data_IF_108014034273
#
_entry.id   IF_108014034273
#
_cell.length_a   1.000
_cell.length_b   1.000
_cell.length_c   1.000
_cell.angle_alpha   90.00
_cell.angle_beta   90.00
_cell.angle_gamma   90.00
#
_symmetry.space_group_name_H-M   'P 1'
#
loop_
_entity.id
_entity.type
_entity.pdbx_description
1 polymer ?
#
# COMPACT_ATOMS: atom_id res chain seq x y z
N UNK A 1 -43.67 -16.43 4.68
CA UNK A 1 -42.36 -15.67 5.13
C UNK A 1 -41.40 -16.64 4.53
N UNK A 2 -40.63 -15.97 3.95
CA UNK A 2 -38.97 -16.59 3.33
C UNK A 2 -38.28 -16.94 4.28
N UNK A 3 -37.45 -18.24 4.65
CA UNK A 3 -36.63 -18.37 5.06
C UNK A 3 -35.55 -17.27 5.20
N UNK A 4 -35.02 -16.40 6.52
CA UNK A 4 -33.96 -15.24 5.85
C UNK A 4 -32.72 -16.31 5.60
N UNK A 5 -32.29 -17.36 5.86
CA UNK A 5 -30.96 -17.83 6.21
C UNK A 5 -30.96 -18.05 4.22
N UNK A 6 -31.87 -18.82 3.97
CA UNK A 6 -32.11 -19.34 2.21
C UNK A 6 -31.56 -17.56 1.31
N UNK A 7 -32.39 -17.02 1.84
CA UNK A 7 -32.39 -15.45 1.23
C UNK A 7 -30.51 -15.13 1.21
N UNK A 8 -30.16 -15.22 2.34
CA UNK A 8 -28.72 -14.79 2.21
C UNK A 8 -27.77 -15.41 1.82
N UNK A 9 -27.86 -17.38 1.97
CA UNK A 9 -27.12 -17.84 1.08
C UNK A 9 -27.15 -17.66 -0.32
N UNK A 10 -28.57 -17.31 -0.80
CA UNK A 10 -28.35 -16.80 -2.05
C UNK A 10 -27.81 -15.59 -3.00
N UNK A 11 -28.08 -14.66 -1.84
CA UNK A 11 -27.15 -13.02 -1.93
C UNK A 11 -26.33 -13.58 -1.89
N UNK A 12 -25.34 -14.21 -1.39
CA UNK A 12 -23.90 -14.71 -1.20
C UNK A 12 -23.50 -15.42 -2.17
N UNK A 13 -24.19 -15.30 -2.64
CA UNK A 13 -23.86 -16.61 -4.24
C UNK A 13 -23.57 -15.84 -5.41
N UNK A 14 -24.79 -14.62 -5.40
CA UNK A 14 -24.89 -13.76 -6.48
C UNK A 14 -23.82 -12.80 -6.00
N UNK A 15 -23.75 -12.45 -5.00
CA UNK A 15 -22.61 -11.32 -5.08
C UNK A 15 -21.23 -12.23 -5.08
N UNK A 16 -21.05 -13.71 -4.74
CA UNK A 16 -19.74 -13.53 -5.57
C UNK A 16 -19.46 -14.11 -7.07
N UNK A 17 -20.76 -14.22 -7.83
CA UNK A 17 -21.21 -14.28 -9.30
C UNK A 17 -20.74 -12.78 -9.84
N UNK A 18 -21.16 -12.23 -9.17
CA UNK A 18 -21.14 -10.46 -9.48
C UNK A 18 -20.05 -9.73 -9.25
N UNK A 19 -19.15 -10.40 -8.13
CA UNK A 19 -17.92 -9.97 -8.36
C UNK A 19 -16.78 -10.68 -9.11
N UNK A 20 -17.13 -11.72 -9.37
CA UNK A 20 -16.17 -13.00 -10.84
C UNK A 20 -16.67 -12.25 -11.92
N UNK A 21 -17.70 -10.98 -11.91
CA UNK A 21 -18.46 -10.92 -13.20
C UNK A 21 -17.66 -9.28 -13.66
N UNK A 22 -17.95 -8.51 -12.04
CA UNK A 22 -17.16 -7.12 -11.77
C UNK A 22 -15.55 -7.30 -12.57
N UNK A 23 -14.48 -8.41 -11.96
CA UNK A 23 -13.53 -8.66 -11.72
C UNK A 23 -13.00 -8.99 -13.29
N UNK A 24 -13.74 -9.41 -13.93
CA UNK A 24 -13.36 -9.71 -15.65
C UNK A 24 -13.27 -8.52 -16.44
N UNK A 25 -14.84 -8.07 -16.42
CA UNK A 25 -15.27 -6.66 -16.87
C UNK A 25 -14.14 -5.50 -16.68
N UNK A 26 -13.61 -5.27 -15.37
CA UNK A 26 -12.76 -4.32 -15.33
C UNK A 26 -11.50 -4.66 -16.00
N UNK A 27 -10.70 -6.20 -15.76
CA UNK A 27 -9.88 -6.47 -16.42
C UNK A 27 -9.80 -6.78 -18.17
N UNK A 28 -10.84 -6.53 -18.82
CA UNK A 28 -11.34 -6.37 -20.15
C UNK A 28 -11.23 -5.05 -20.58
N UNK A 29 -11.57 -3.57 -19.74
CA UNK A 29 -12.16 -3.11 -19.96
C UNK A 29 -10.37 -2.09 -20.02
N UNK A 30 -9.52 -2.26 -18.83
CA UNK A 30 -8.28 -2.41 -18.22
C UNK A 30 -7.63 -2.42 -19.94
N UNK A 31 -7.91 -3.84 -20.30
CA UNK A 31 -6.61 -3.85 -21.51
C UNK A 31 -7.19 -2.89 -22.72
N UNK A 32 -8.43 -2.71 -23.36
CA UNK A 32 -8.69 -2.09 -23.95
C UNK A 32 -7.81 -1.19 -24.32
N UNK A 33 -8.45 0.07 -22.87
CA UNK A 33 -7.64 1.06 -22.87
C UNK A 33 -6.23 1.40 -23.01
N UNK A 34 -5.56 0.12 -22.36
CA UNK A 34 -4.27 0.14 -22.96
C UNK A 34 -3.87 -0.14 -24.29
N UNK A 35 -4.38 -0.94 -25.14
CA UNK A 35 -4.29 -1.16 -26.42
C UNK A 35 -4.39 0.17 -27.34
N UNK A 36 -5.56 0.94 -27.11
CA UNK A 36 -5.73 2.19 -27.49
C UNK A 36 -4.93 3.45 -27.04
N UNK A 37 -4.57 3.14 -25.75
CA UNK A 37 -2.97 4.39 -25.75
C UNK A 37 -1.66 3.60 -26.69
N UNK A 38 -1.62 2.86 -26.37
CA UNK A 38 -0.38 2.24 -27.88
C UNK A 38 -0.78 2.58 -28.61
N UNK A 39 -1.41 2.65 -29.63
CA UNK A 39 -2.24 3.27 -31.12
C UNK A 39 -1.89 4.51 -30.89
N UNK A 40 -2.51 5.17 -29.87
CA UNK A 40 -2.51 6.73 -30.14
C UNK A 40 -1.36 7.60 -30.13
N UNK A 41 -0.30 6.54 -29.20
CA UNK A 41 1.31 6.71 -28.97
C UNK A 41 2.31 6.59 -30.39
N UNK A 42 1.57 5.43 -31.31
CA UNK A 42 2.25 5.09 -32.16
C UNK A 42 1.71 5.88 -33.49
N UNK A 43 0.40 6.18 -33.55
CA UNK A 43 -0.06 7.64 -34.14
C UNK A 43 0.71 8.75 -34.08
N UNK A 44 0.71 9.34 -32.99
CA UNK A 44 1.32 10.57 -32.49
C UNK A 44 3.26 10.02 -32.98
N UNK A 45 3.36 9.08 -32.65
CA UNK A 45 5.24 9.16 -32.96
C UNK A 45 5.33 9.13 -34.55
N UNK A 46 4.23 8.49 -35.57
CA UNK A 46 4.56 8.38 -36.83
C UNK A 46 4.33 10.01 -37.51
N UNK A 47 3.41 10.66 -36.88
CA UNK A 47 3.05 12.29 -36.90
C UNK A 47 3.92 13.10 -36.53
N UNK A 48 4.39 13.13 -35.92
CA UNK A 48 5.00 13.90 -35.13
C UNK A 48 6.83 13.41 -34.37
N UNK A 49 6.95 12.11 -35.23
CA UNK A 49 8.28 11.90 -34.73
C UNK A 49 8.79 11.53 -33.26
N UNK A 50 7.96 12.02 -32.26
CA UNK A 50 8.24 12.56 -30.87
C UNK A 50 7.31 11.01 -30.09
N UNK A 51 8.25 10.03 -29.26
CA UNK A 51 7.44 9.38 -27.96
C UNK A 51 6.70 10.38 -27.49
N UNK A 52 5.10 9.65 -27.00
CA UNK A 52 4.38 10.17 -26.33
C UNK A 52 4.40 9.36 -24.87
N UNK A 53 5.32 10.29 -23.73
CA UNK A 53 5.94 9.76 -22.58
C UNK A 53 4.63 9.31 -21.46
N UNK A 54 3.85 8.74 -20.61
CA UNK A 54 3.18 8.36 -19.93
C UNK A 54 3.58 9.53 -18.64
N UNK A 55 2.34 10.31 -18.34
CA UNK A 55 2.13 11.36 -16.93
C UNK A 55 3.48 10.34 -15.87
N UNK A 56 4.06 11.46 -15.47
CA UNK A 56 5.13 11.38 -13.77
C UNK A 56 4.54 10.18 -13.07
N UNK A 57 3.23 10.30 -12.81
CA UNK A 57 2.49 9.42 -11.52
C UNK A 57 2.25 8.10 -12.42
N UNK A 58 2.41 7.75 -13.86
CA UNK A 58 2.21 6.48 -14.27
C UNK A 58 3.12 5.78 -14.73
N UNK A 59 4.25 5.74 -14.03
CA UNK A 59 6.00 4.77 -14.60
C UNK A 59 5.41 3.23 -14.84
N UNK A 60 4.46 2.68 -14.61
CA UNK A 60 4.52 1.70 -14.71
C UNK A 60 2.54 1.06 -14.29
N UNK A 61 1.76 0.48 -14.39
CA UNK A 61 0.62 0.02 -14.14
C UNK A 61 0.72 -1.29 -13.28
N UNK A 62 2.09 -1.11 -12.61
CA UNK A 62 1.77 -2.54 -11.26
C UNK A 62 1.76 -1.95 -10.42
N UNK A 63 1.04 -2.26 -9.53
CA UNK A 63 0.18 -2.36 -8.18
C UNK A 63 1.34 -2.45 -7.54
N UNK A 64 2.13 -2.03 -6.98
CA UNK A 64 2.95 -2.13 -6.13
C UNK A 64 2.41 -1.65 -4.20
N UNK A 65 2.10 -3.51 -4.10
CA UNK A 65 1.63 -3.21 -2.33
C UNK A 65 2.97 -3.97 -1.98
N UNK A 66 3.10 -2.90 -1.49
CA UNK A 66 4.28 -2.44 -0.55
C UNK A 66 5.01 -2.10 -1.33
N UNK A 67 5.64 -0.35 -1.97
CA UNK A 67 6.71 0.23 -2.17
C UNK A 67 7.13 0.00 -0.78
N UNK A 68 8.26 -0.56 -0.54
CA UNK A 68 9.15 -0.52 0.35
C UNK A 68 10.07 -0.40 -1.00
N UNK A 69 10.76 1.29 -0.63
CA UNK A 69 12.14 1.48 -1.38
C UNK A 69 13.06 0.32 -1.25
N UNK A 70 13.20 0.15 -2.59
CA UNK A 70 14.16 -0.37 -2.93
C UNK A 70 15.77 0.33 -2.85
N UNK A 71 16.03 -0.05 -1.60
CA UNK A 71 17.47 0.73 -1.02
C UNK A 71 18.76 0.12 -2.08
N UNK A 72 18.96 0.44 -2.76
CA UNK A 72 19.95 -0.14 -3.82
C UNK A 72 21.08 -1.00 -2.79
N UNK A 73 21.37 -2.25 -2.87
CA UNK A 73 22.15 -2.78 -2.18
C UNK A 73 23.67 -1.95 -3.03
N UNK A 74 24.19 -1.92 -2.01
CA UNK A 74 25.68 -1.53 -2.32
C UNK A 74 26.73 -3.34 -2.54
N UNK A 75 27.54 -3.07 -3.16
CA UNK A 75 28.26 -4.39 -3.09
C UNK A 75 28.78 -4.70 -1.76
N UNK A 76 29.26 -5.73 -1.78
CA UNK A 76 29.75 -6.66 -0.60
C UNK A 76 31.46 -6.15 -0.15
N UNK A 77 31.72 -6.30 0.73
CA UNK A 77 33.55 -5.91 0.52
C UNK A 77 33.32 -7.29 2.46
N UNK A 78 34.14 -8.07 2.25
CA UNK A 78 33.91 -9.10 3.58
C UNK A 78 35.36 -8.72 4.36
N UNK A 79 34.63 -8.35 6.19
CA UNK A 79 35.35 -8.53 6.98
C UNK A 79 34.88 -9.15 8.46
N UNK A 80 35.23 -10.30 8.75
CA UNK A 80 35.69 -10.47 10.21
C UNK A 80 34.29 -10.20 11.28
N UNK A 81 33.63 -11.55 11.67
CA UNK A 81 33.97 -11.78 13.17
C UNK A 81 33.58 -10.66 14.39
N UNK A 82 32.64 -10.74 14.87
CA UNK A 82 32.19 -10.21 16.40
C UNK A 82 32.56 -9.67 17.40
N UNK A 83 32.68 -9.04 18.12
CA UNK A 83 32.14 -8.89 19.23
C UNK A 83 30.54 -8.12 19.53
N UNK A 84 29.34 -8.67 20.48
CA UNK A 84 28.45 -8.17 20.81
C UNK A 84 28.82 -6.85 21.88
N UNK A 85 27.97 -6.07 21.14
CA UNK A 85 28.04 -4.50 22.01
C UNK A 85 26.82 -4.21 21.88
N UNK A 86 26.10 -3.82 23.44
CA UNK A 86 25.03 -3.49 23.64
C UNK A 86 24.69 -1.92 23.04
N UNK A 87 23.99 -2.06 21.75
CA UNK A 87 23.11 -0.71 21.52
C UNK A 87 21.92 -0.53 21.39
N UNK A 88 21.39 0.20 22.10
CA UNK A 88 19.67 0.59 21.63
C UNK A 88 19.33 -0.31 20.62
N UNK A 89 18.22 -1.23 21.03
CA UNK A 89 18.08 -2.50 20.17
C UNK A 89 17.36 -1.39 18.79
N UNK A 90 17.88 -1.66 17.88
CA UNK A 90 17.13 -0.84 16.35
C UNK A 90 15.27 -0.97 16.60
N UNK A 91 15.23 -1.84 17.16
CA UNK A 91 13.95 -1.73 16.93
C UNK A 91 12.66 -0.94 18.02
N UNK A 92 13.80 -0.63 18.79
CA UNK A 92 13.25 0.80 19.68
C UNK A 92 13.53 2.23 19.45
N UNK A 93 14.33 2.48 18.46
CA UNK A 93 14.48 3.22 17.55
C UNK A 93 13.15 3.48 16.99
N UNK A 94 12.71 2.19 16.23
CA UNK A 94 12.32 2.50 15.31
C UNK A 94 10.95 2.47 15.78
N UNK A 95 10.30 1.87 16.87
CA UNK A 95 8.96 2.03 17.76
C UNK A 95 8.91 3.79 18.15
N UNK A 96 10.06 4.26 18.42
CA UNK A 96 9.99 5.74 18.60
C UNK A 96 9.67 6.44 17.52
N UNK A 97 10.00 6.39 16.21
CA UNK A 97 9.91 6.68 15.04
C UNK A 97 8.61 6.64 14.74
N UNK A 98 7.93 5.54 15.36
CA UNK A 98 6.43 4.80 14.83
C UNK A 98 5.71 5.69 15.36
N UNK A 99 5.86 5.61 17.01
CA UNK A 99 5.27 6.71 18.07
C UNK A 99 4.90 7.88 17.58
N UNK A 100 6.24 8.98 17.29
CA UNK A 100 6.21 10.08 16.91
C UNK A 100 5.08 10.49 15.21
N UNK A 101 5.25 9.26 14.46
CA UNK A 101 4.52 9.80 13.59
C UNK A 101 2.92 9.31 13.80
N UNK A 102 2.54 8.70 14.69
CA UNK A 102 1.50 7.85 14.90
C UNK A 102 0.47 8.92 15.80
N UNK A 103 1.41 10.04 16.58
CA UNK A 103 0.54 11.07 17.56
C UNK A 103 0.75 12.23 16.37
N UNK A 104 1.81 12.03 15.34
CA UNK A 104 1.61 13.10 14.70
C UNK A 104 0.65 13.18 13.42
N UNK A 105 -0.22 11.92 13.38
CA UNK A 105 -1.16 11.74 12.44
C UNK A 105 -2.72 12.04 13.29
N UNK A 106 -2.73 11.63 14.42
CA UNK A 106 -3.83 11.70 15.40
C UNK A 106 -3.89 13.33 15.94
N UNK A 107 -2.85 14.33 15.99
CA UNK A 107 -3.06 15.37 15.67
C UNK A 107 -3.27 16.27 14.65
N UNK A 108 -3.23 15.85 13.37
CA UNK A 108 -3.32 15.93 12.16
C UNK A 108 -4.89 15.91 11.91
N UNK A 109 -5.52 14.58 12.67
CA UNK A 109 -6.75 14.20 12.69
C UNK A 109 -7.48 14.92 13.40
N UNK A 110 -7.16 15.12 14.55
CA UNK A 110 -7.87 15.95 15.70
C UNK A 110 -8.19 17.48 15.24
N UNK A 111 -7.31 17.92 14.36
CA UNK A 111 -7.41 19.49 13.85
C UNK A 111 -8.15 19.41 12.28
N UNK A 112 -8.60 18.59 11.62
CA UNK A 112 -9.46 17.82 10.57
C UNK A 112 -10.89 17.58 11.32
N UNK A 113 -10.55 17.46 12.49
CA UNK A 113 -12.23 16.56 12.47
C UNK A 113 -12.36 15.65 12.47
N UNK A 114 -11.60 14.17 11.93
CA UNK A 114 -11.54 13.29 12.00
C UNK A 114 -11.84 12.28 13.14
N UNK A 115 -12.78 11.05 12.65
CA UNK A 115 -12.34 9.79 13.86
C UNK A 115 -10.92 9.76 14.74
N UNK A 116 -11.00 10.12 15.55
CA UNK A 116 -9.46 9.74 15.97
C UNK A 116 -9.04 8.66 16.82
N UNK A 117 -10.28 8.13 17.43
CA UNK A 117 -10.19 7.00 17.80
C UNK A 117 -9.50 5.62 17.58
N UNK A 118 -9.06 5.01 16.46
CA UNK A 118 -8.09 4.34 15.22
C UNK A 118 -6.60 4.75 15.88
N UNK A 119 -6.82 5.78 15.73
CA UNK A 119 -5.27 6.92 15.98
C UNK A 119 -5.22 6.36 17.07
N UNK A 120 -5.54 7.02 18.46
CA UNK A 120 -5.63 6.72 20.05
C UNK A 120 -5.22 5.60 20.17
N UNK A 121 -5.83 4.58 19.77
CA UNK A 121 -5.84 2.72 20.37
C UNK A 121 -4.47 2.54 19.63
N UNK A 122 -3.89 3.01 18.31
CA UNK A 122 -2.95 2.62 17.86
C UNK A 122 -1.20 3.58 18.69
N UNK A 123 -1.76 4.86 19.13
CA UNK A 123 -0.40 5.33 19.84
C UNK A 123 -1.06 4.67 21.45
N UNK A 124 -1.58 4.14 21.93
CA UNK A 124 -1.58 3.05 23.14
C UNK A 124 -0.59 1.70 22.73
N UNK A 125 -0.96 1.22 21.70
CA UNK A 125 -0.63 0.24 21.24
C UNK A 125 1.17 0.07 21.29
N UNK A 126 1.13 1.27 20.16
CA UNK A 126 2.74 1.63 20.22
C UNK A 126 3.89 2.16 20.94
N UNK A 127 3.15 3.01 22.32
CA UNK A 127 3.57 2.94 23.61
C UNK A 127 3.77 1.41 24.57
N UNK A 128 2.98 0.39 24.14
CA UNK A 128 3.07 -0.62 25.46
C UNK A 128 4.37 -1.00 24.32
N UNK A 129 4.27 -1.44 23.28
CA UNK A 129 4.98 -2.28 22.79
C UNK A 129 6.94 -1.34 22.53
N UNK A 130 6.81 -0.29 22.92
CA UNK A 130 8.14 0.52 23.20
C UNK A 130 8.42 0.17 24.75
N UNK A 131 7.40 0.19 25.85
CA UNK A 131 7.97 -0.45 27.25
C UNK A 131 8.60 -1.82 26.85
N UNK A 132 7.38 -2.55 26.38
CA UNK A 132 7.95 -4.43 26.43
C UNK A 132 9.27 -4.51 25.62
N UNK A 133 9.60 -3.36 24.79
CA UNK A 133 11.02 -3.79 24.12
C UNK A 133 12.05 -2.56 25.12
N UNK A 134 11.54 -2.10 26.25
CA UNK A 134 12.77 -1.70 26.50
C UNK A 134 13.12 -2.07 28.60
N UNK A 135 12.13 -3.31 28.73
CA UNK A 135 11.89 -3.93 29.86
C UNK A 135 13.24 -5.33 29.83
#
# INVERSE_FOLDING_TARGET
MTDPIVEYLQWKKQGGELRAKAKQAIEARFRELLTEAVHLAEEYRSDFGVALAPPASVTAFKFKAGAKKAVKKATPVPVAAVPVIKKPDPKTAALEKQLAAARKKLEAAKANGASTKNLEDRVYELEDDLRLATQ
#
